data_IF_980878254922
#
_entry.id   IF_980878254922
#
_cell.length_a   1.000
_cell.length_b   1.000
_cell.length_c   1.000
_cell.angle_alpha   90.00
_cell.angle_beta   90.00
_cell.angle_gamma   90.00
#
_symmetry.space_group_name_H-M   'P 1'
#
loop_
_entity.id
_entity.type
_entity.pdbx_description
1 polymer ?
#
# COMPACT_ATOMS: atom_id res chain seq x y z
N UNK A 1 -24.43 16.46 -27.04
CA UNK A 1 -24.21 17.18 -25.71
C UNK A 1 -22.92 18.51 -25.49
N UNK A 2 -24.23 19.13 -24.75
CA UNK A 2 -23.16 20.51 -24.18
C UNK A 2 -22.25 20.07 -23.04
N UNK A 3 -20.73 19.82 -23.36
CA UNK A 3 -19.54 20.26 -22.48
C UNK A 3 -19.88 20.93 -21.14
N UNK A 4 -20.04 20.07 -20.10
CA UNK A 4 -19.86 20.84 -18.56
C UNK A 4 -18.60 21.60 -18.45
N UNK A 5 -17.19 20.83 -18.27
CA UNK A 5 -16.44 21.12 -18.03
C UNK A 5 -15.36 21.96 -19.45
N UNK A 6 -14.47 21.99 -19.03
CA UNK A 6 -13.33 22.20 -19.94
C UNK A 6 -13.24 21.32 -20.90
N UNK A 7 -12.71 21.40 -22.14
CA UNK A 7 -12.06 20.61 -22.91
C UNK A 7 -11.29 19.91 -23.00
N UNK A 8 -9.97 20.19 -21.69
CA UNK A 8 -8.79 19.56 -21.04
C UNK A 8 -9.09 18.86 -20.23
N UNK A 9 -9.89 18.99 -19.55
CA UNK A 9 -10.47 17.74 -18.73
C UNK A 9 -11.38 16.31 -19.67
N UNK A 10 -11.56 16.31 -20.67
CA UNK A 10 -12.09 15.50 -21.70
C UNK A 10 -10.88 14.44 -22.06
N UNK A 11 -10.06 13.79 -21.14
CA UNK A 11 -9.39 12.98 -21.87
C UNK A 11 -9.25 11.47 -20.94
N UNK A 12 -8.28 10.68 -21.68
CA UNK A 12 -8.45 9.21 -20.17
C UNK A 12 -7.32 8.99 -19.56
N UNK A 13 -6.63 9.90 -19.81
CA UNK A 13 -5.49 10.11 -18.42
C UNK A 13 -5.88 11.07 -17.13
N UNK A 14 -6.88 12.08 -17.51
CA UNK A 14 -7.64 12.48 -16.41
C UNK A 14 -9.01 11.78 -15.93
N UNK A 15 -9.82 11.05 -17.00
CA UNK A 15 -10.78 10.31 -16.69
C UNK A 15 -10.19 9.05 -15.63
N UNK A 16 -9.11 8.19 -15.67
CA UNK A 16 -8.79 7.75 -14.72
C UNK A 16 -8.00 7.87 -13.98
N UNK A 17 -7.45 8.86 -13.35
CA UNK A 17 -7.14 9.59 -12.23
C UNK A 17 -8.42 10.09 -11.33
N UNK A 18 -9.43 10.43 -11.90
CA UNK A 18 -10.47 10.90 -11.25
C UNK A 18 -11.12 9.45 -10.84
N UNK A 19 -11.44 8.55 -11.80
CA UNK A 19 -11.96 7.18 -11.32
C UNK A 19 -11.23 6.75 -10.13
N UNK A 20 -9.89 5.99 -10.30
CA UNK A 20 -9.46 6.06 -9.08
C UNK A 20 -9.17 6.98 -7.81
N UNK A 21 -9.50 8.00 -8.02
CA UNK A 21 -9.79 8.78 -6.59
C UNK A 21 -11.47 8.59 -6.31
N UNK A 22 -11.61 8.54 -7.17
CA UNK A 22 -13.73 8.62 -6.49
C UNK A 22 -13.92 6.96 -5.93
N UNK A 23 -13.23 5.91 -6.83
CA UNK A 23 -13.11 4.39 -6.20
C UNK A 23 -12.74 4.59 -4.54
N UNK A 24 -11.23 5.57 -4.67
CA UNK A 24 -10.68 5.09 -3.16
C UNK A 24 -11.45 6.30 -2.34
N UNK A 25 -11.97 7.46 -2.52
CA UNK A 25 -12.71 7.90 -1.30
C UNK A 25 -13.64 7.06 -1.10
N UNK A 26 -15.15 6.23 -2.06
CA UNK A 26 -16.05 5.80 -1.55
C UNK A 26 -15.38 4.72 -0.57
N UNK A 27 -14.34 4.48 -1.21
CA UNK A 27 -13.96 2.71 -0.14
C UNK A 27 -13.49 3.60 1.53
N UNK A 28 -12.61 4.81 0.96
CA UNK A 28 -12.48 4.95 3.10
C UNK A 28 -13.81 5.88 3.51
N UNK A 29 -14.96 6.16 2.97
CA UNK A 29 -15.99 6.69 3.27
C UNK A 29 -16.61 4.90 4.37
N UNK A 30 -16.36 3.95 3.17
CA UNK A 30 -17.17 2.71 3.08
C UNK A 30 -16.42 2.24 4.74
N UNK A 31 -15.49 2.22 4.54
CA UNK A 31 -14.46 1.43 5.58
C UNK A 31 -14.51 2.08 7.38
N UNK A 32 -14.76 3.94 6.73
CA UNK A 32 -14.60 4.34 8.06
C UNK A 32 -15.96 4.46 8.63
N UNK A 33 -17.27 3.90 7.58
CA UNK A 33 -18.35 3.27 8.02
C UNK A 33 -18.50 1.97 8.85
N UNK A 34 -17.78 1.25 8.66
CA UNK A 34 -17.68 -0.34 8.90
C UNK A 34 -16.73 0.18 10.46
N UNK A 35 -15.76 0.63 10.50
CA UNK A 35 -15.02 0.95 11.30
C UNK A 35 -15.83 1.76 12.43
N UNK A 36 -16.56 2.47 12.28
CA UNK A 36 -17.96 3.25 12.98
C UNK A 36 -19.09 2.23 13.52
N UNK A 37 -19.03 1.07 13.10
CA UNK A 37 -20.32 0.54 13.79
C UNK A 37 -19.10 -0.97 14.17
N UNK A 38 -17.84 -1.11 14.44
CA UNK A 38 -17.27 -2.62 14.87
C UNK A 38 -17.27 -2.10 16.01
N UNK A 39 -18.04 -3.48 16.86
CA UNK A 39 -17.59 -3.36 18.13
C UNK A 39 -16.12 -3.76 18.58
N UNK A 40 -15.52 -4.20 17.99
CA UNK A 40 -13.75 -4.93 17.75
C UNK A 40 -12.67 -4.23 16.49
N UNK A 41 -12.32 -3.21 17.05
CA UNK A 41 -11.16 -2.87 15.53
C UNK A 41 -10.25 -3.64 15.66
N UNK A 42 -9.88 -4.19 14.12
CA UNK A 42 -8.81 -4.64 13.81
C UNK A 42 -7.75 -3.93 13.53
N UNK A 43 -6.69 -4.00 13.78
CA UNK A 43 -5.67 -3.16 14.09
C UNK A 43 -4.89 -2.20 12.61
N UNK A 44 -5.93 -3.53 11.23
CA UNK A 44 -5.52 -3.30 9.70
C UNK A 44 -6.57 -2.24 9.53
N UNK A 45 -7.71 -1.97 9.60
CA UNK A 45 -8.57 -1.29 9.12
C UNK A 45 -8.22 0.12 9.12
N UNK A 46 -7.90 0.51 10.15
CA UNK A 46 -7.11 1.77 10.25
C UNK A 46 -6.22 2.37 9.39
N UNK A 47 -4.92 1.31 8.95
CA UNK A 47 -3.85 1.31 8.11
C UNK A 47 -4.19 1.71 6.63
N UNK A 48 -5.31 0.64 6.83
CA UNK A 48 -6.12 0.97 4.46
C UNK A 48 -6.73 1.84 4.75
N UNK A 49 -7.75 2.49 5.46
CA UNK A 49 -8.86 3.17 5.93
C UNK A 49 -7.84 4.67 5.53
N UNK A 50 -7.01 4.99 6.52
CA UNK A 50 -6.05 6.44 6.86
C UNK A 50 -4.75 6.23 6.27
N UNK A 51 -4.17 5.33 5.83
CA UNK A 51 -2.82 5.01 5.09
C UNK A 51 -2.68 5.50 3.86
N UNK A 52 -3.12 3.95 3.29
CA UNK A 52 -3.40 3.45 1.68
C UNK A 52 -4.25 4.40 1.34
N UNK A 53 -5.50 3.98 1.40
CA UNK A 53 -6.43 4.59 0.51
C UNK A 53 -6.29 5.97 0.09
N UNK A 54 -5.93 6.83 1.13
CA UNK A 54 -5.41 8.22 1.16
C UNK A 54 -4.54 8.95 0.23
N UNK A 55 -3.37 7.76 0.46
CA UNK A 55 -2.25 7.86 -0.23
C UNK A 55 -2.93 7.34 -1.80
N UNK A 56 -3.82 6.12 -2.12
CA UNK A 56 -4.39 6.05 -3.66
C UNK A 56 -4.82 6.81 -4.24
N UNK A 57 -5.67 8.08 -2.93
CA UNK A 57 -6.33 8.96 -3.76
C UNK A 57 -5.66 10.05 -4.67
N UNK A 58 -4.60 10.61 -3.16
CA UNK A 58 -3.79 11.48 -3.80
C UNK A 58 -2.93 11.18 -5.02
N UNK A 59 -2.56 10.39 -5.27
CA UNK A 59 -2.11 9.32 -6.95
C UNK A 59 -3.07 9.56 -7.65
N UNK A 60 -4.40 9.54 -7.49
CA UNK A 60 -4.95 9.49 -8.95
C UNK A 60 -5.50 11.01 -8.86
N UNK A 61 -5.64 12.16 -7.83
CA UNK A 61 -5.98 13.34 -8.04
C UNK A 61 -4.85 13.84 -8.71
N UNK A 62 -2.91 13.54 -8.43
CA UNK A 62 -2.06 14.07 -9.37
C UNK A 62 -2.20 13.70 -10.96
N UNK A 63 -2.72 11.88 -11.15
CA UNK A 63 -2.79 11.46 -12.39
C UNK A 63 -3.60 11.97 -12.85
N UNK A 64 -4.82 12.85 -12.77
CA UNK A 64 -6.02 13.51 -13.08
C UNK A 64 -5.67 15.16 -13.38
N UNK A 65 -4.56 15.42 -12.17
CA UNK A 65 -4.59 17.14 -12.70
C UNK A 65 -2.81 16.81 -13.42
N UNK A 66 -1.86 15.80 -13.86
CA UNK A 66 -1.31 15.71 -14.94
C UNK A 66 -1.52 15.52 -16.13
N UNK A 67 -3.10 15.06 -16.35
CA UNK A 67 -4.09 14.55 -17.52
C UNK A 67 -4.54 15.88 -17.96
N UNK A 68 -5.10 16.88 -17.17
CA UNK A 68 -5.57 18.14 -17.62
C UNK A 68 -4.28 19.44 -17.96
N UNK A 69 -3.20 19.40 -17.15
CA UNK A 69 -2.23 20.03 -17.93
C UNK A 69 -1.61 19.81 -18.94
N UNK A 70 -1.24 17.89 -19.45
CA UNK A 70 -0.63 17.46 -20.63
C UNK A 70 -2.02 18.01 -22.07
N UNK A 71 -3.37 18.13 -21.35
CA UNK A 71 -4.35 18.02 -22.49
C UNK A 71 -4.18 19.42 -22.90
N UNK A 72 -3.83 20.36 -21.43
CA UNK A 72 -4.06 22.22 -21.93
C UNK A 72 -2.78 22.23 -22.83
N UNK A 73 -1.95 21.82 -22.57
CA UNK A 73 -0.49 21.53 -22.89
C UNK A 73 -0.82 21.86 -24.72
N UNK A 74 -1.17 20.68 -24.85
CA UNK A 74 -1.77 19.99 -26.34
C UNK A 74 -2.68 21.00 -27.10
N UNK A 75 -3.48 21.64 -26.35
CA UNK A 75 -4.43 22.59 -26.84
C UNK A 75 -3.99 23.77 -27.18
N UNK A 76 -2.78 24.27 -26.49
CA UNK A 76 -1.98 25.61 -26.61
C UNK A 76 -1.44 25.68 -27.90
N UNK A 77 -0.82 23.61 -28.42
CA UNK A 77 -0.27 23.75 -29.18
C UNK A 77 -0.92 23.57 -30.46
N UNK A 78 -1.84 23.22 -30.54
CA UNK A 78 -3.13 23.37 -31.87
C UNK A 78 -3.40 21.73 -31.90
N UNK A 79 -2.56 20.89 -30.88
CA UNK A 79 -3.06 19.76 -30.99
C UNK A 79 -3.95 18.97 -30.28
N UNK A 80 -5.58 19.79 -30.50
CA UNK A 80 -6.47 19.11 -29.57
C UNK A 80 -7.14 18.23 -30.07
N UNK A 81 -7.42 17.03 -29.31
CA UNK A 81 -8.50 16.00 -29.32
C UNK A 81 -9.51 16.62 -29.41
N UNK A 82 -10.30 16.03 -30.31
CA UNK A 82 -11.51 16.47 -30.60
C UNK A 82 -12.90 15.80 -29.00
N UNK A 83 -12.09 15.42 -28.22
CA UNK A 83 -12.79 15.34 -27.11
C UNK A 83 -13.60 13.95 -27.05
N UNK A 84 -13.19 13.13 -27.87
CA UNK A 84 -13.35 11.83 -28.19
C UNK A 84 -13.17 10.73 -27.71
N UNK A 85 -13.79 10.16 -26.67
CA UNK A 85 -13.52 8.98 -26.18
C UNK A 85 -13.04 7.60 -26.78
N UNK A 86 -12.24 6.55 -26.49
CA UNK A 86 -12.42 4.84 -27.50
C UNK A 86 -14.05 4.41 -26.99
N UNK A 87 -14.56 4.40 -28.67
CA UNK A 87 -15.83 3.75 -28.36
C UNK A 87 -15.99 1.90 -28.04
N UNK A 88 -16.04 1.74 -26.78
CA UNK A 88 -15.98 -0.07 -26.53
C UNK A 88 -17.51 -0.57 -27.32
N UNK A 89 -17.42 -1.00 -28.06
CA UNK A 89 -18.39 -1.87 -28.86
C UNK A 89 -17.80 -3.41 -28.74
N UNK A 90 -18.61 -4.42 -27.41
CA UNK A 90 -18.76 -5.49 -27.68
C UNK A 90 -19.42 -6.14 -28.71
N UNK A 91 -20.32 -6.03 -29.57
CA UNK A 91 -20.40 -6.34 -30.22
C UNK A 91 -19.26 -6.60 -31.36
N UNK A 92 -18.08 -6.35 -31.47
CA UNK A 92 -16.86 -6.44 -31.66
C UNK A 92 -15.99 -7.70 -31.44
N UNK A 93 -15.96 -8.68 -31.94
CA UNK A 93 -15.52 -10.11 -31.84
C UNK A 93 -13.62 -9.79 -31.07
N UNK A 94 -13.18 -9.14 -31.58
CA UNK A 94 -11.71 -7.91 -31.26
C UNK A 94 -11.58 -7.31 -29.82
N UNK A 95 -12.53 -6.34 -29.58
CA UNK A 95 -12.93 -5.85 -28.92
C UNK A 95 -13.61 -6.54 -27.35
N UNK A 96 -14.31 -7.46 -27.64
CA UNK A 96 -15.05 -8.49 -26.85
C UNK A 96 -13.71 -9.45 -26.20
N UNK A 97 -13.06 -10.05 -26.80
CA UNK A 97 -11.89 -10.83 -26.88
C UNK A 97 -10.77 -9.98 -25.62
N UNK A 98 -10.50 -8.85 -26.02
CA UNK A 98 -9.91 -7.78 -25.64
C UNK A 98 -10.34 -7.69 -23.84
N UNK A 99 -11.77 -6.84 -24.24
CA UNK A 99 -12.21 -6.82 -22.64
C UNK A 99 -12.15 -8.19 -21.80
N UNK A 100 -12.56 -9.27 -22.01
CA UNK A 100 -12.63 -10.36 -21.39
C UNK A 100 -11.16 -10.76 -21.08
N UNK A 101 -10.29 -10.84 -22.06
CA UNK A 101 -8.96 -11.31 -21.58
C UNK A 101 -8.07 -9.45 -20.38
N UNK A 102 -8.70 -8.63 -20.55
CA UNK A 102 -7.96 -7.36 -19.65
C UNK A 102 -8.75 -7.34 -18.40
N UNK A 103 -10.10 -7.56 -18.39
CA UNK A 103 -10.75 -8.27 -16.94
C UNK A 103 -10.87 -8.76 -16.19
N UNK A 104 -10.33 -10.18 -17.19
CA UNK A 104 -10.23 -11.58 -16.29
C UNK A 104 -8.67 -11.69 -15.77
N UNK A 105 -7.29 -11.23 -16.95
CA UNK A 105 -6.32 -11.25 -16.35
C UNK A 105 -6.60 -10.15 -14.91
N UNK A 106 -6.76 -8.75 -15.40
CA UNK A 106 -6.72 -7.91 -13.75
C UNK A 106 -7.30 -8.55 -12.83
N UNK A 107 -8.24 -9.30 -12.96
CA UNK A 107 -8.78 -9.59 -11.79
C UNK A 107 -8.35 -10.68 -10.55
N UNK A 108 -7.12 -11.69 -11.70
CA UNK A 108 -6.63 -12.56 -11.29
C UNK A 108 -5.31 -11.73 -10.51
N UNK A 109 -5.27 -10.64 -11.76
CA UNK A 109 -3.62 -10.20 -11.24
C UNK A 109 -4.20 -9.75 -9.26
N UNK A 110 -5.64 -8.47 -9.40
CA UNK A 110 -5.72 -8.68 -8.07
C UNK A 110 -5.92 -9.34 -7.17
N UNK A 111 -6.12 -10.61 -7.42
CA UNK A 111 -6.76 -11.27 -6.23
C UNK A 111 -5.16 -12.50 -5.79
N UNK A 112 -4.34 -12.67 -6.85
CA UNK A 112 -2.64 -13.19 -6.33
C UNK A 112 -2.08 -11.78 -5.55
N UNK A 113 -2.67 -10.57 -5.82
CA UNK A 113 -1.78 -9.38 -5.50
C UNK A 113 -2.38 -9.40 -3.70
N UNK A 114 -3.45 -9.41 -3.81
CA UNK A 114 -4.00 -9.56 -2.41
C UNK A 114 -3.80 -10.50 -1.70
N UNK A 115 -4.00 -11.68 -1.96
CA UNK A 115 -3.30 -12.57 -1.28
C UNK A 115 -1.93 -12.75 -1.09
N UNK A 116 -0.94 -12.56 -1.78
CA UNK A 116 0.13 -12.36 -1.97
C UNK A 116 0.69 -11.39 -0.78
N UNK A 117 -0.16 -10.28 -0.90
CA UNK A 117 0.87 -8.96 0.19
C UNK A 117 0.25 -9.62 1.60
N UNK A 118 -0.90 -10.12 1.39
CA UNK A 118 -1.62 -10.77 2.72
C UNK A 118 -0.43 -11.45 3.65
N UNK A 119 -0.01 -12.47 2.56
CA UNK A 119 0.76 -13.97 3.19
C UNK A 119 2.38 -13.15 3.26
N UNK A 120 2.72 -12.42 2.45
CA UNK A 120 3.99 -11.52 3.40
C UNK A 120 3.56 -10.60 4.20
N UNK A 121 2.98 -9.89 4.41
CA UNK A 121 2.26 -9.36 5.70
C UNK A 121 2.78 -10.40 7.02
N UNK A 122 1.76 -11.50 7.58
CA UNK A 122 2.02 -11.99 8.18
C UNK A 122 3.42 -12.81 8.12
N UNK A 123 3.87 -13.06 7.38
CA UNK A 123 5.08 -13.60 7.52
C UNK A 123 6.51 -12.71 7.99
N UNK A 124 6.53 -11.17 7.90
CA UNK A 124 7.11 -10.64 8.08
C UNK A 124 6.84 -9.67 9.44
N UNK A 125 5.49 -10.37 9.83
CA UNK A 125 5.54 -9.80 11.29
C UNK A 125 5.72 -11.40 11.93
N UNK A 126 6.18 -12.17 11.91
CA UNK A 126 6.74 -13.91 12.61
C UNK A 126 7.84 -13.95 13.07
N UNK A 127 7.91 -14.54 14.00
CA UNK A 127 9.89 -14.86 14.82
C UNK A 127 10.50 -15.22 14.08
N UNK A 128 10.07 -15.97 12.86
CA UNK A 128 11.25 -16.47 11.78
C UNK A 128 11.39 -15.68 11.25
N UNK A 129 10.62 -14.67 10.57
CA UNK A 129 11.32 -13.46 10.29
C UNK A 129 12.22 -12.56 10.57
N UNK A 130 11.29 -12.56 11.92
CA UNK A 130 12.55 -11.55 12.98
C UNK A 130 13.89 -12.11 13.43
N UNK A 131 14.09 -13.25 13.60
CA UNK A 131 15.25 -13.98 14.34
C UNK A 131 15.65 -14.65 13.01
N UNK A 132 15.71 -15.25 12.24
CA UNK A 132 15.73 -16.02 10.83
C UNK A 132 16.71 -15.44 9.54
N UNK A 133 15.93 -14.12 9.39
CA UNK A 133 16.58 -14.06 8.07
C UNK A 133 17.85 -12.75 8.17
N UNK A 134 18.07 -12.43 9.12
CA UNK A 134 19.30 -11.74 9.73
C UNK A 134 19.97 -12.72 10.89
N UNK A 135 19.93 -13.54 10.40
CA UNK A 135 20.90 -14.56 11.29
C UNK A 135 21.91 -14.10 12.06
N UNK A 136 23.20 -13.74 11.14
CA UNK A 136 24.16 -13.54 11.64
C UNK A 136 23.95 -11.95 12.68
N UNK A 137 23.17 -11.08 12.54
CA UNK A 137 23.15 -10.14 13.51
C UNK A 137 21.69 -9.97 14.52
N UNK A 138 20.86 -11.01 14.29
CA UNK A 138 19.88 -11.60 15.15
C UNK A 138 19.92 -12.71 15.60
N UNK A 139 20.96 -13.70 15.58
CA UNK A 139 20.78 -14.63 16.13
C UNK A 139 20.89 -14.46 18.16
N UNK A 140 21.91 -13.46 18.71
CA UNK A 140 21.57 -13.60 19.88
C UNK A 140 20.49 -13.10 20.59
N UNK A 141 19.32 -11.91 19.98
CA UNK A 141 18.61 -11.96 20.43
C UNK A 141 17.26 -12.94 19.98
N UNK A 142 17.53 -13.67 19.54
CA UNK A 142 16.80 -15.03 18.67
C UNK A 142 16.62 -16.08 19.43
N UNK A 143 17.87 -16.39 20.03
CA UNK A 143 18.42 -17.35 21.26
C UNK A 143 17.99 -17.03 22.50
N UNK A 144 18.01 -15.88 22.98
CA UNK A 144 17.32 -15.48 24.00
C UNK A 144 16.08 -14.99 24.31
N UNK A 145 15.25 -14.83 22.72
CA UNK A 145 14.07 -14.81 23.02
C UNK A 145 13.44 -16.65 23.17
N UNK A 146 13.90 -17.61 22.55
CA UNK A 146 13.40 -19.08 22.60
C UNK A 146 14.02 -19.40 24.06
N UNK A 147 15.11 -18.55 24.47
CA UNK A 147 15.13 -19.14 26.32
C UNK A 147 14.57 -18.41 27.04
N UNK A 148 13.90 -17.32 26.92
CA UNK A 148 13.15 -16.32 28.00
C UNK A 148 10.91 -17.07 28.12
N UNK A 149 11.00 -16.47 29.10
CA UNK A 149 9.30 -16.75 29.25
C UNK A 149 8.39 -15.96 28.44
N UNK A 150 9.16 -15.68 27.24
CA UNK A 150 8.21 -15.08 26.17
C UNK A 150 8.75 -15.55 25.22
N UNK A 151 8.73 -16.96 25.25
CA UNK A 151 8.65 -17.25 24.11
C UNK A 151 7.65 -17.70 23.36
N UNK A 152 6.57 -17.91 23.87
CA UNK A 152 5.45 -18.03 23.29
C UNK A 152 4.75 -16.72 22.78
N UNK A 153 5.22 -16.14 22.86
CA UNK A 153 4.62 -14.33 22.27
C UNK A 153 5.21 -13.49 21.58
N UNK A 154 5.08 -13.48 20.10
CA UNK A 154 5.34 -12.74 19.12
C UNK A 154 6.16 -11.57 19.29
N UNK A 155 7.47 -11.79 18.36
CA UNK A 155 7.91 -10.58 18.90
C UNK A 155 7.53 -9.13 18.75
N UNK A 156 6.22 -9.01 17.70
CA UNK A 156 5.69 -7.91 17.07
C UNK A 156 4.88 -7.58 17.83
N UNK A 157 4.16 -8.22 19.05
CA UNK A 157 3.16 -7.71 20.17
C UNK A 157 4.30 -7.32 21.21
N UNK A 158 5.40 -6.78 21.07
CA UNK A 158 6.50 -6.35 22.08
C UNK A 158 7.07 -5.33 20.72
N UNK A 159 7.72 -5.37 19.72
CA UNK A 159 8.44 -4.64 19.35
C UNK A 159 7.74 -3.45 18.33
N UNK A 160 6.23 -3.74 17.73
CA UNK A 160 6.14 -3.23 16.53
C UNK A 160 5.08 -2.31 17.13
N UNK A 161 4.12 -2.78 18.83
CA UNK A 161 3.43 -2.23 19.25
C UNK A 161 1.88 -2.37 18.43
N UNK A 162 0.86 -1.61 19.00
CA UNK A 162 -0.71 -1.38 18.53
C UNK A 162 -1.09 0.07 17.78
N UNK A 163 -1.28 -0.78 16.54
CA UNK A 163 -2.50 1.12 15.84
C UNK A 163 -1.66 1.14 14.91
N UNK A 164 -1.52 1.94 14.15
CA UNK A 164 -1.12 2.69 12.76
C UNK A 164 0.13 2.94 12.77
N UNK A 165 0.43 3.77 13.68
CA UNK A 165 1.10 4.90 13.40
C UNK A 165 2.66 3.72 13.97
N UNK A 166 2.67 3.30 14.80
CA UNK A 166 3.58 2.01 15.48
C UNK A 166 3.86 1.36 14.58
N UNK A 167 2.71 1.02 13.51
CA UNK A 167 3.26 -0.19 12.85
C UNK A 167 3.94 0.61 11.50
N UNK A 168 3.59 1.65 10.84
CA UNK A 168 4.15 2.42 10.14
C UNK A 168 6.00 2.93 10.55
N UNK A 169 5.84 3.39 11.92
CA UNK A 169 7.08 3.62 12.22
C UNK A 169 8.77 2.28 12.48
N UNK A 170 7.33 0.89 12.63
CA UNK A 170 7.82 0.00 12.61
C UNK A 170 8.54 -0.58 11.77
N UNK A 171 8.16 -0.36 10.34
CA UNK A 171 8.64 -0.68 9.37
C UNK A 171 9.23 -0.13 8.85
N UNK A 172 9.04 1.62 8.95
CA UNK A 172 10.23 2.28 8.22
C UNK A 172 11.94 2.17 9.06
N UNK A 173 11.79 2.05 10.19
CA UNK A 173 12.71 1.39 11.04
C UNK A 173 13.32 0.44 10.45
N UNK A 174 12.72 -0.79 10.27
CA UNK A 174 12.55 -2.39 9.80
C UNK A 174 13.37 -2.20 8.54
N UNK A 175 12.88 -1.27 7.67
CA UNK A 175 13.16 -0.96 6.19
C UNK A 175 14.99 -0.28 6.39
N UNK A 176 15.51 0.40 7.00
CA UNK A 176 16.58 0.83 7.97
C UNK A 176 17.13 -0.17 8.36
N UNK A 177 16.84 -0.99 8.88
CA UNK A 177 17.97 -1.94 9.30
C UNK A 177 18.18 -3.14 8.13
N UNK A 178 17.66 -3.87 7.96
CA UNK A 178 17.74 -3.98 6.65
C UNK A 178 18.58 -3.47 5.58
N UNK A 179 18.50 -2.39 5.28
CA UNK A 179 19.40 -1.54 4.94
C UNK A 179 21.15 -1.46 5.05
N UNK A 180 21.11 -1.52 6.43
CA UNK A 180 22.08 -1.18 7.61
C UNK A 180 22.90 -2.62 7.44
N UNK A 181 21.70 -3.71 7.27
CA UNK A 181 22.77 -5.14 7.67
C UNK A 181 23.13 -5.39 6.05
N UNK A 182 22.30 -5.09 4.75
CA UNK A 182 22.52 -5.09 3.72
C UNK A 182 23.82 -4.64 3.12
N UNK A 183 24.29 -3.58 3.30
CA UNK A 183 25.63 -2.28 3.24
C UNK A 183 26.31 -2.47 4.43
N UNK A 184 26.60 -3.70 5.73
CA UNK A 184 27.24 -3.67 6.19
C UNK A 184 27.79 -2.13 7.33
N UNK A 185 26.32 -1.54 7.65
CA UNK A 185 26.56 -0.06 8.20
C UNK A 185 25.59 -0.42 9.37
N UNK A 186 26.13 -1.43 10.33
CA UNK A 186 25.98 -1.32 11.58
C UNK A 186 26.97 -1.43 12.94
N UNK A 187 27.11 -0.68 14.10
CA UNK A 187 28.12 -0.95 14.98
C UNK A 187 28.88 -2.01 15.16
N UNK A 188 29.90 -2.66 15.81
CA UNK A 188 30.56 -3.80 15.96
C UNK A 188 31.01 -3.93 17.56
N UNK A 189 30.67 -4.01 18.72
CA UNK A 189 29.30 -4.64 19.26
C UNK A 189 28.08 -3.83 18.48
N UNK A 190 27.25 -4.63 18.43
CA UNK A 190 25.80 -4.20 18.34
C UNK A 190 25.49 -3.31 19.88
N UNK A 191 25.21 -2.65 20.25
CA UNK A 191 24.57 -2.02 21.10
C UNK A 191 23.17 -2.56 21.63
N UNK A 192 22.96 -2.90 22.61
CA UNK A 192 21.79 -3.34 23.25
C UNK A 192 20.83 -2.12 23.17
N UNK A 193 19.62 -2.21 22.82
CA UNK A 193 18.60 -1.29 22.79
C UNK A 193 18.17 -1.25 24.34
N UNK A 194 18.13 -2.18 25.57
CA UNK A 194 17.92 -1.74 26.69
C UNK A 194 18.98 -1.04 27.31
N UNK A 195 18.89 0.23 27.94
CA UNK A 195 20.26 0.45 28.77
C UNK A 195 19.87 0.54 30.30
N UNK A 196 18.76 0.13 31.12
CA UNK A 196 18.04 0.33 32.25
C UNK A 196 17.15 -1.57 32.10
N UNK A 197 17.71 -2.37 32.98
CA UNK A 197 16.23 -3.44 33.05
C UNK A 197 15.60 -2.88 34.46
N UNK A 198 14.39 -2.60 34.62
CA UNK A 198 13.68 -2.60 36.01
C UNK A 198 14.37 -3.95 37.04
N UNK A 199 14.67 -3.80 37.96
CA UNK A 199 14.98 -3.73 39.26
C UNK A 199 13.23 -5.28 39.50
N UNK A 200 14.41 -6.30 39.56
CA UNK A 200 13.62 -7.78 39.88
C UNK A 200 12.43 -7.41 41.29
#
# INVERSE_FOLDING_TARGET
MRKLLPTAVYNPITFTGLAISAISFGLIIFLFLLEFFADDPHPYMGIIAFIILPGILIIGLLIATVGIIREKRRETLGISRKGKFPVVNLNDPKQLRMTVILSTGSLLLLLFSAFGSFKSFEYTESDSFCGTICHEVMEPEYVAYLSSPHSRVGCVKCHIGSGASWFVKAKISGAYQVYSVMFNKYSRPIPTPVHELRPA
#
